data_IF_733621256845
#
_entry.id   IF_733621256845
#
_cell.length_a   1.000
_cell.length_b   1.000
_cell.length_c   1.000
_cell.angle_alpha   90.00
_cell.angle_beta   90.00
_cell.angle_gamma   90.00
#
_symmetry.space_group_name_H-M   'P 1'
#
loop_
_entity.id
_entity.type
_entity.pdbx_description
1 polymer ?
#
# COMPACT_ATOMS: atom_id res chain seq x y z
N UNK A 1 16.21 -9.02 2.47
CA UNK A 1 17.13 -8.42 1.59
C UNK A 1 17.06 -7.34 0.95
N UNK A 2 17.51 -6.54 0.80
CA UNK A 2 16.63 -5.52 -0.15
C UNK A 2 17.04 -5.57 -1.64
N UNK A 3 16.07 -5.06 -2.28
CA UNK A 3 16.00 -4.90 -4.17
C UNK A 3 17.18 -3.99 -4.04
N UNK A 4 18.11 -4.21 -5.25
CA UNK A 4 19.26 -3.83 -5.90
C UNK A 4 18.87 -1.94 -5.80
N UNK A 5 17.76 -1.77 -5.95
CA UNK A 5 17.40 -0.12 -6.04
C UNK A 5 17.23 0.14 -4.42
N UNK A 6 17.33 -0.30 -3.40
CA UNK A 6 17.03 0.32 -2.16
C UNK A 6 15.85 0.27 -1.69
N UNK A 7 14.50 -0.88 -2.37
CA UNK A 7 13.66 -0.76 -1.89
C UNK A 7 13.41 -2.16 -1.32
N UNK A 8 12.24 -2.07 -0.62
CA UNK A 8 12.30 -3.15 0.60
C UNK A 8 11.76 -4.86 -0.21
N UNK A 9 12.47 -5.57 0.30
CA UNK A 9 12.07 -7.26 -0.44
C UNK A 9 10.68 -6.91 0.65
N UNK A 10 9.91 -7.93 -0.66
CA UNK A 10 8.61 -7.97 -0.43
C UNK A 10 8.20 -9.08 -0.03
N UNK A 11 7.18 -8.64 1.21
CA UNK A 11 6.88 -10.17 1.67
C UNK A 11 6.03 -11.24 0.64
N UNK A 12 5.31 -10.64 0.18
CA UNK A 12 4.59 -11.36 -0.37
C UNK A 12 4.23 -10.99 -2.22
N UNK A 13 3.81 -11.84 -2.75
CA UNK A 13 3.58 -11.40 -4.28
C UNK A 13 2.92 -10.54 -4.36
N UNK A 14 3.07 -9.47 -5.21
CA UNK A 14 2.38 -7.92 -5.87
C UNK A 14 1.42 -8.73 -6.94
N UNK A 15 0.19 -7.93 -6.96
CA UNK A 15 -0.52 -8.10 -8.67
C UNK A 15 -0.67 -6.36 -8.67
N UNK A 16 -0.71 -6.10 -10.35
CA UNK A 16 -0.49 -5.18 -11.05
C UNK A 16 -2.52 -4.88 -10.90
N UNK A 17 -3.03 -4.03 -10.44
CA UNK A 17 -4.73 -3.85 -10.05
C UNK A 17 -4.50 -1.64 -9.78
N UNK A 18 -5.83 -1.56 -10.53
CA UNK A 18 -5.87 -0.54 -10.30
C UNK A 18 -7.04 -0.45 -9.75
N UNK A 19 -7.06 -0.10 -7.86
CA UNK A 19 -8.04 0.17 -6.92
C UNK A 19 -8.16 1.82 -6.54
N UNK A 20 -9.44 1.97 -6.80
CA UNK A 20 -9.59 3.84 -6.45
C UNK A 20 -9.44 3.31 -4.63
N UNK A 21 -8.55 4.91 -4.38
CA UNK A 21 -8.96 4.87 -2.91
C UNK A 21 -8.79 6.00 -2.34
N UNK A 22 -9.63 6.20 -1.01
CA UNK A 22 -9.64 7.48 -0.52
C UNK A 22 -8.62 7.66 1.06
N UNK A 23 -7.77 9.01 0.62
CA UNK A 23 -7.08 8.44 1.97
C UNK A 23 -6.84 9.88 2.90
N UNK A 24 -7.06 9.43 4.20
CA UNK A 24 -7.39 10.16 5.11
C UNK A 24 -6.34 10.85 6.54
N UNK A 25 -6.52 11.60 7.16
CA UNK A 25 -5.77 11.73 7.68
C UNK A 25 -6.41 10.96 9.04
N UNK A 26 -5.48 10.60 10.01
CA UNK A 26 -5.81 9.69 11.23
C UNK A 26 -6.25 10.61 12.18
N UNK A 27 -7.12 10.63 12.85
CA UNK A 27 -8.17 11.47 13.52
C UNK A 27 -9.26 10.65 14.66
N UNK A 28 -9.32 10.99 15.36
CA UNK A 28 -10.04 10.29 17.06
C UNK A 28 -11.82 10.90 16.60
N UNK A 29 -11.57 12.19 15.99
CA UNK A 29 -13.27 12.71 15.90
C UNK A 29 -13.88 12.83 14.51
N UNK A 30 -13.08 13.05 14.01
CA UNK A 30 -13.45 12.86 12.65
C UNK A 30 -12.27 13.16 11.14
N UNK A 31 -12.70 12.21 10.16
CA UNK A 31 -11.50 12.25 9.16
C UNK A 31 -11.47 13.05 8.49
N UNK A 32 -10.41 13.66 8.21
CA UNK A 32 -10.37 14.65 7.01
C UNK A 32 -9.31 13.95 5.62
N UNK A 33 -10.21 14.49 4.69
CA UNK A 33 -9.81 13.25 2.93
C UNK A 33 -8.52 14.38 2.65
N UNK A 34 -7.45 13.38 2.57
CA UNK A 34 -6.08 14.06 1.44
C UNK A 34 -6.51 13.97 0.55
N UNK A 35 -6.42 13.14 -0.29
CA UNK A 35 -6.91 12.59 -1.54
C UNK A 35 -7.26 11.51 -1.60
N UNK A 36 -8.15 11.66 -3.30
CA UNK A 36 -8.66 10.88 -3.95
C UNK A 36 -7.37 10.18 -4.40
N UNK A 37 -6.97 8.87 -4.60
CA UNK A 37 -5.99 8.67 -5.18
C UNK A 37 -6.26 7.16 -6.12
N UNK A 38 -5.12 6.61 -5.68
CA UNK A 38 -5.32 4.84 -6.51
C UNK A 38 -4.28 3.73 -6.63
N UNK A 39 -4.30 2.62 -6.23
CA UNK A 39 -3.25 2.03 -6.21
C UNK A 39 -2.89 1.37 -7.55
N UNK A 40 -1.84 1.36 -7.53
CA UNK A 40 -1.05 0.73 -9.52
C UNK A 40 -0.31 -0.66 -8.68
N UNK A 41 -0.09 -1.37 -7.83
CA UNK A 41 0.21 -2.51 -7.21
C UNK A 41 -0.35 -3.01 -5.76
N UNK A 42 -0.49 -4.35 -5.54
CA UNK A 42 -1.36 -4.50 -4.43
C UNK A 42 -0.75 -5.68 -3.91
N UNK A 43 -0.52 -5.88 -2.73
CA UNK A 43 -0.13 -6.90 -2.17
C UNK A 43 -1.04 -7.52 -0.56
N UNK A 44 -0.45 -8.45 0.15
CA UNK A 44 -1.25 -8.94 1.51
C UNK A 44 -0.84 -7.67 2.88
N UNK A 45 0.61 -7.47 2.23
CA UNK A 45 0.49 -5.64 3.26
C UNK A 45 0.42 -4.80 2.84
N UNK A 46 0.14 -4.32 2.13
CA UNK A 46 -0.40 -3.15 1.83
C UNK A 46 -0.38 -2.82 -0.05
N UNK A 47 0.75 -1.56 -0.42
CA UNK A 47 0.30 -1.49 -2.19
C UNK A 47 1.43 -0.54 -2.50
N UNK A 48 1.31 0.16 -3.75
CA UNK A 48 2.33 1.48 -4.32
C UNK A 48 1.00 1.64 -4.90
N UNK A 49 1.18 2.79 -3.96
CA UNK A 49 -0.48 4.24 -4.32
C UNK A 49 0.32 5.36 -5.47
N UNK A 50 -0.31 6.10 -6.09
CA UNK A 50 -0.14 7.23 -7.14
C UNK A 50 -1.01 8.60 -6.21
N UNK A 51 -0.09 9.74 -4.98
CA UNK A 51 -0.50 10.12 -4.64
C UNK A 51 0.53 11.56 -4.68
N UNK A 52 -0.80 12.64 -4.74
CA UNK A 52 0.11 13.81 -5.32
C UNK A 52 -0.02 14.65 -4.01
N UNK A 53 -0.62 14.17 -2.89
CA UNK A 53 -0.20 14.99 -1.63
C UNK A 53 0.67 15.36 -0.85
N UNK A 54 1.72 16.10 -0.55
CA UNK A 54 3.00 15.88 -0.01
C UNK A 54 2.67 14.88 1.09
N UNK A 55 3.35 14.25 1.47
CA UNK A 55 3.76 12.99 2.89
C UNK A 55 4.86 13.02 2.97
N UNK A 56 4.90 12.34 4.11
CA UNK A 56 6.22 11.87 4.98
C UNK A 56 6.42 10.41 5.09
N UNK A 57 7.77 10.00 4.92
CA UNK A 57 7.92 8.18 5.35
C UNK A 57 7.91 8.25 6.69
N UNK A 58 7.26 7.29 7.30
CA UNK A 58 6.73 6.98 8.25
C UNK A 58 5.34 7.77 8.76
N UNK A 59 4.49 8.40 7.94
CA UNK A 59 3.12 8.94 8.35
C UNK A 59 2.46 8.04 8.16
N UNK A 60 1.47 7.74 8.97
CA UNK A 60 0.54 7.43 8.95
C UNK A 60 -1.08 8.17 8.37
N UNK A 61 -1.51 7.03 8.05
CA UNK A 61 -3.05 7.59 6.86
C UNK A 61 -3.97 6.31 7.12
N UNK A 62 -5.42 6.80 6.78
CA UNK A 62 -5.98 5.90 6.64
C UNK A 62 -6.74 5.53 5.43
N UNK A 63 -6.26 4.76 4.78
CA UNK A 63 -6.95 4.21 3.76
C UNK A 63 -8.24 3.27 3.22
N UNK A 64 -9.49 3.68 2.76
CA UNK A 64 -10.31 3.23 2.23
C UNK A 64 -10.60 2.59 1.04
N UNK A 65 -10.56 1.61 0.76
CA UNK A 65 -10.80 1.05 -0.90
C UNK A 65 -12.24 1.78 -1.15
N UNK A 66 -12.21 2.39 -2.30
CA UNK A 66 -13.54 2.78 -2.28
C UNK A 66 -14.73 2.07 -3.46
N UNK A 67 -13.90 0.77 -3.39
CA UNK A 67 -14.87 0.13 -4.42
C UNK A 67 -15.51 -1.08 -3.52
N UNK A 68 -15.15 -1.36 -2.13
CA UNK A 68 -15.21 -2.19 -1.23
C UNK A 68 -15.76 -1.77 -0.08
N UNK A 69 -15.62 -0.68 0.21
CA UNK A 69 -15.58 0.71 1.14
C UNK A 69 -14.91 -0.21 2.51
N UNK A 70 -13.91 -1.15 2.53
CA UNK A 70 -12.86 -1.34 3.28
C UNK A 70 -12.05 -0.82 3.79
N UNK A 71 -11.70 -0.63 4.95
CA UNK A 71 -11.01 0.54 5.79
C UNK A 71 -9.68 -0.06 6.57
N UNK A 72 -8.24 0.52 6.10
CA UNK A 72 -7.49 -0.33 6.96
C UNK A 72 -6.65 1.38 7.26
N UNK A 73 -6.04 0.87 8.94
CA UNK A 73 -4.53 2.15 8.84
C UNK A 73 -3.53 1.43 8.58
N UNK A 74 -2.70 2.57 7.48
CA UNK A 74 -1.21 2.16 6.92
C UNK A 74 -0.50 3.05 7.61
N UNK A 75 0.61 2.62 6.73
CA UNK A 75 1.87 3.82 7.33
C UNK A 75 2.82 3.91 5.74
N UNK A 76 2.98 5.03 5.80
CA UNK A 76 4.21 5.08 4.15
C UNK A 76 5.29 5.11 4.71
N UNK A 77 5.68 3.79 3.79
CA UNK A 77 7.05 3.43 4.42
C UNK A 77 8.17 3.69 3.15
N UNK A 78 7.48 3.93 1.69
CA UNK A 78 8.80 4.49 1.22
C UNK A 78 8.00 5.68 -0.03
N UNK A 79 8.67 6.42 -0.08
CA UNK A 79 8.55 7.60 -0.71
C UNK A 79 9.29 7.50 -2.18
N UNK A 80 8.54 7.35 -3.73
CA UNK A 80 9.27 6.76 -4.49
C UNK A 80 9.09 7.40 -5.97
N UNK A 81 9.16 7.48 -6.72
CA UNK A 81 9.72 9.02 -7.75
C UNK A 81 8.22 9.10 -8.23
N UNK A 82 8.11 10.51 -9.10
CA UNK A 82 7.38 11.20 -9.62
C UNK A 82 6.61 10.04 -10.79
N UNK A 83 5.36 10.20 -10.79
CA UNK A 83 4.98 9.26 -12.13
C UNK A 83 4.96 9.98 -13.11
N UNK A 84 5.44 9.38 -14.46
CA UNK A 84 5.29 10.19 -15.65
C UNK A 84 4.03 10.59 -16.13
N UNK A 85 3.65 11.19 -16.91
CA UNK A 85 2.16 11.76 -17.33
C UNK A 85 2.26 12.89 -16.94
N UNK A 86 2.72 14.15 -16.13
CA UNK A 86 2.38 15.33 -15.84
C UNK A 86 1.44 15.23 -14.47
N UNK A 87 0.72 14.29 -14.35
CA UNK A 87 0.24 14.45 -12.99
C UNK A 87 0.64 14.79 -11.71
N UNK A 88 1.86 14.88 -11.48
CA UNK A 88 2.61 15.37 -10.52
C UNK A 88 2.49 14.03 -9.73
N UNK A 89 1.85 13.23 -9.78
CA UNK A 89 1.73 11.99 -8.59
C UNK A 89 3.06 11.26 -8.52
N UNK A 90 3.26 10.97 -7.36
CA UNK A 90 3.96 10.54 -6.59
C UNK A 90 4.04 8.92 -6.69
N UNK A 91 4.77 8.26 -6.71
CA UNK A 91 4.66 6.07 -6.18
C UNK A 91 5.11 6.35 -4.99
N UNK A 92 4.20 5.69 -3.75
CA UNK A 92 4.23 5.78 -2.48
C UNK A 92 3.91 4.44 -1.78
N UNK A 93 4.67 3.94 -1.33
CA UNK A 93 4.41 1.97 -0.90
C UNK A 93 4.22 2.67 0.55
N UNK A 94 2.90 2.00 1.15
CA UNK A 94 2.19 1.78 2.11
C UNK A 94 2.15 0.30 2.69
N UNK A 95 2.30 0.38 4.08
CA UNK A 95 2.46 -0.49 4.57
C UNK A 95 0.94 -0.71 5.58
N UNK A 96 0.01 -1.85 5.89
CA UNK A 96 -1.04 -1.49 6.74
C UNK A 96 -0.22 -2.25 8.10
N UNK A 97 -0.82 -1.28 9.09
CA UNK A 97 -0.49 -1.22 10.54
C UNK A 97 -0.45 -2.63 11.04
N UNK A 98 -1.81 -3.19 10.37
CA UNK A 98 -2.54 -4.72 11.07
C UNK A 98 -2.95 -5.43 9.47
N UNK A 99 -3.09 -6.81 9.71
CA UNK A 99 -3.48 -7.51 8.76
C UNK A 99 -4.88 -7.61 8.29
N UNK A 100 -4.78 -7.15 7.30
CA UNK A 100 -5.87 -6.62 6.38
C UNK A 100 -6.16 -7.41 5.02
N UNK A 101 -6.22 -8.74 5.16
CA UNK A 101 -6.31 -10.02 3.96
C UNK A 101 -7.47 -9.56 2.95
N UNK A 102 -8.09 -9.13 3.54
CA UNK A 102 -9.88 -8.51 2.47
C UNK A 102 -9.91 -7.26 1.67
N UNK A 103 -8.66 -6.18 1.86
CA UNK A 103 -8.71 -5.06 2.07
C UNK A 103 -8.80 -4.84 0.62
N UNK A 104 -7.83 -5.24 -0.27
CA UNK A 104 -7.87 -5.32 -1.51
C UNK A 104 -9.43 -5.81 -2.56
N UNK A 105 -9.86 -6.92 -1.63
CA UNK A 105 -11.45 -7.74 -2.02
C UNK A 105 -10.72 -8.73 -4.14
N UNK A 106 -9.51 -9.42 -3.64
CA UNK A 106 -8.51 -10.50 -4.55
C UNK A 106 -7.77 -11.12 -3.94
N UNK A 107 -7.95 -12.26 -4.41
CA UNK A 107 -6.77 -13.34 -4.14
C UNK A 107 -5.65 -13.23 -4.57
N UNK A 108 -4.93 -13.15 -3.43
CA UNK A 108 -2.82 -13.23 -3.88
C UNK A 108 -2.45 -14.63 -4.43
N UNK A 109 -1.59 -14.82 -5.15
CA UNK A 109 -1.15 -15.88 -5.23
C UNK A 109 -0.58 -16.32 -4.05
N UNK A 110 -0.78 -18.01 -3.98
CA UNK A 110 0.06 -18.70 -2.84
C UNK A 110 1.66 -18.82 -2.73
N UNK A 111 2.42 -18.63 -2.27
CA UNK A 111 3.96 -19.05 -2.45
C UNK A 111 3.64 -20.81 -3.04
N UNK A 112 4.96 -21.01 -3.28
CA UNK A 112 5.45 -22.52 -4.11
C UNK A 112 5.19 -23.18 -3.16
N UNK A 113 4.34 -24.29 -3.28
CA UNK A 113 4.27 -24.94 -1.98
C UNK A 113 5.62 -25.48 -1.60
N UNK A 114 6.06 -25.98 -2.91
CA UNK A 114 7.89 -26.68 -3.02
C UNK A 114 8.73 -25.85 -2.38
N UNK A 115 8.74 -24.94 -1.97
CA UNK A 115 9.57 -24.16 -1.42
C UNK A 115 9.49 -23.89 0.15
N UNK A 116 10.53 -24.15 1.17
CA UNK A 116 10.10 -23.79 2.65
C UNK A 116 9.60 -22.14 2.50
N UNK A 117 8.72 -22.11 3.61
CA UNK A 117 8.91 -20.29 3.62
C UNK A 117 9.49 -19.65 4.23
N UNK A 118 10.02 -18.41 4.28
CA UNK A 118 10.86 -18.05 5.19
C UNK A 118 10.07 -17.06 5.83
N UNK A 119 10.27 -17.45 7.05
CA UNK A 119 9.30 -16.96 7.93
C UNK A 119 9.69 -15.81 8.41
N UNK A 120 9.87 -16.39 8.35
CA UNK A 120 9.68 -15.63 8.69
C UNK A 120 9.98 -14.09 8.40
N UNK A 121 9.73 -14.20 7.74
CA UNK A 121 9.82 -13.56 8.25
C UNK A 121 8.59 -12.79 8.61
N UNK A 122 9.14 -13.48 9.32
CA UNK A 122 8.14 -12.99 9.58
C UNK A 122 7.81 -12.08 10.32
N UNK A 123 7.26 -11.64 10.37
CA UNK A 123 7.53 -11.31 11.09
C UNK A 123 7.43 -10.72 11.85
#
# INVERSE_FOLDING_TARGET
MLSKNGAPTRRSSRVTLRVPLRIYEPDTSKRFLVEEAHAVKVSLWGGLIALKAPVNQNQQIVTVNKATGETTDSRIVYLGPIVAGGSRARLVAIEFLRPSPGFWGVVFPQPDPGRPQVRNYVR
#
